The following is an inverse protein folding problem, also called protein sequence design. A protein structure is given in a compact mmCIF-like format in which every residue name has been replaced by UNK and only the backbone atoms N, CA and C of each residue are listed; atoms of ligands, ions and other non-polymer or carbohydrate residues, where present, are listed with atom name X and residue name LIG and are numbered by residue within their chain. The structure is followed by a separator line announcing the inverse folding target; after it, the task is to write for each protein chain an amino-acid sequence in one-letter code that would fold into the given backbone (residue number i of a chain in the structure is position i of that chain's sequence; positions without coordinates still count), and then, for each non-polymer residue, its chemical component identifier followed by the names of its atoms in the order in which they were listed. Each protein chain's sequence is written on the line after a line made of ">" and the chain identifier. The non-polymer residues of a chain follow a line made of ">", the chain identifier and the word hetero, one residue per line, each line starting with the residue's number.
data_IF_240352067900
#
_entry.id   IF_240352067900
#
_cell.length_a   1.000
_cell.length_b   1.000
_cell.length_c   1.000
_cell.angle_alpha   90.00
_cell.angle_beta   90.00
_cell.angle_gamma   90.00
#
_symmetry.space_group_name_H-M   'P 1'
#
loop_
_entity.id
_entity.type
_entity.pdbx_description
1 polymer ?
#
# COMPACT_ATOMS: atom_id res chain seq x y z
N UNK A 1 29.44 -6.77 -11.65
CA UNK A 1 27.99 -6.32 -12.33
C UNK A 1 27.38 -6.58 -11.05
N UNK A 2 26.59 -5.23 -10.27
CA UNK A 2 25.99 -4.96 -9.59
C UNK A 2 24.54 -5.14 -10.08
N UNK A 3 23.67 -6.12 -9.71
CA UNK A 3 22.33 -6.35 -9.56
C UNK A 3 21.41 -5.34 -8.27
N UNK A 4 21.40 -4.17 -9.05
CA UNK A 4 20.78 -3.42 -8.30
C UNK A 4 19.39 -3.84 -8.19
N UNK A 5 19.05 -3.96 -6.78
CA UNK A 5 17.50 -4.53 -5.96
C UNK A 5 16.77 -3.91 -6.59
N UNK A 6 15.83 -4.43 -7.21
CA UNK A 6 14.99 -5.13 -8.28
C UNK A 6 13.22 -4.26 -7.04
N UNK A 7 13.77 -3.23 -6.64
CA UNK A 7 12.45 -2.59 -5.34
C UNK A 7 11.21 -3.03 -6.80
N UNK A 8 10.57 -4.37 -5.73
CA UNK A 8 9.22 -4.33 -6.70
C UNK A 8 8.03 -2.93 -5.84
N UNK A 9 8.45 -2.36 -6.75
CA UNK A 9 8.01 -1.06 -6.04
C UNK A 9 6.13 -0.91 -6.67
N UNK A 10 5.12 -1.57 -5.50
CA UNK A 10 3.67 -1.13 -5.98
C UNK A 10 3.15 0.12 -6.19
N UNK A 11 3.07 0.09 -7.58
CA UNK A 11 2.27 1.18 -8.45
C UNK A 11 1.42 1.92 -7.32
N UNK A 12 1.82 2.93 -8.09
CA UNK A 12 0.84 4.13 -7.16
C UNK A 12 -0.59 3.71 -7.10
N UNK A 13 -1.04 3.40 -8.49
CA UNK A 13 -2.53 2.70 -8.80
C UNK A 13 -2.77 1.77 -8.20
N UNK A 14 -2.04 0.68 -7.64
CA UNK A 14 -2.30 -0.34 -6.79
C UNK A 14 -2.28 -0.04 -5.39
N UNK A 15 -1.81 1.06 -4.96
CA UNK A 15 -2.39 1.62 -3.31
C UNK A 15 -3.47 2.11 -3.55
N UNK A 16 -3.74 3.03 -4.29
CA UNK A 16 -5.05 3.78 -4.51
C UNK A 16 -5.88 3.02 -4.64
N UNK A 17 -6.09 1.56 -5.16
CA UNK A 17 -6.79 0.82 -5.48
C UNK A 17 -7.09 -0.03 -4.12
N UNK A 18 -6.16 0.10 -3.53
CA UNK A 18 -6.24 -1.01 -2.22
C UNK A 18 -6.95 -0.25 -1.16
N UNK A 19 -6.48 1.13 -1.16
CA UNK A 19 -7.22 2.10 -0.36
C UNK A 19 -8.84 2.44 -0.65
N UNK A 20 -9.21 2.18 -1.83
CA UNK A 20 -10.52 2.27 -2.02
C UNK A 20 -11.24 0.83 -1.69
N UNK A 21 -10.56 -0.24 -1.57
CA UNK A 21 -11.30 -1.46 -1.46
C UNK A 21 -12.09 -1.28 0.22
N UNK A 22 -11.44 -0.86 1.24
CA UNK A 22 -11.03 -0.32 2.37
C UNK A 22 -11.66 0.90 2.94
N UNK A 23 -11.85 1.56 2.19
CA UNK A 23 -12.46 2.81 2.57
C UNK A 23 -13.93 2.81 1.37
N UNK A 24 -14.16 2.15 0.60
CA UNK A 24 -15.46 2.56 -0.39
C UNK A 24 -15.74 1.24 -0.36
N UNK A 25 -15.55 -0.02 -0.41
CA UNK A 25 -15.75 -1.10 0.18
C UNK A 25 -16.20 -1.83 1.60
N UNK A 26 -15.86 -0.82 2.54
CA UNK A 26 -15.63 -1.03 3.53
C UNK A 26 -14.98 -2.40 4.26
N UNK A 27 -14.28 -2.60 3.36
CA UNK A 27 -13.55 -4.15 3.74
C UNK A 27 -12.06 -3.79 5.02
N UNK A 28 -12.50 -4.69 5.98
CA UNK A 28 -10.97 -4.99 7.09
C UNK A 28 -9.86 -4.55 6.03
N UNK A 29 -8.99 -3.73 6.85
CA UNK A 29 -7.76 -4.54 6.45
C UNK A 29 -7.12 -5.43 6.13
N UNK A 30 -7.52 -6.86 7.07
CA UNK A 30 -7.43 -8.03 7.03
C UNK A 30 -7.60 -8.45 5.82
N UNK A 31 -9.22 -8.55 5.29
CA UNK A 31 -9.85 -9.57 4.04
C UNK A 31 -8.88 -8.68 2.75
N UNK A 32 -8.86 -7.01 2.87
CA UNK A 32 -8.40 -6.36 1.92
C UNK A 32 -6.67 -6.88 1.61
N UNK A 33 -6.56 -6.94 2.71
CA UNK A 33 -4.70 -7.37 2.57
C UNK A 33 -4.32 -8.19 2.34
N UNK A 34 -5.34 -9.55 2.39
CA UNK A 34 -5.31 -11.15 1.93
C UNK A 34 -6.05 -11.27 0.63
N UNK A 35 -6.47 -9.91 -0.04
CA UNK A 35 -6.88 -9.97 -1.71
C UNK A 35 -5.93 -9.97 -2.40
N UNK A 36 -5.24 -8.77 -1.95
CA UNK A 36 -4.23 -7.95 -2.66
C UNK A 36 -2.49 -8.72 -2.22
N UNK A 37 -2.67 -9.91 -1.58
CA UNK A 37 -1.52 -10.12 -1.32
C UNK A 37 -0.34 -9.88 -0.69
N UNK A 38 -0.79 -8.71 0.32
CA UNK A 38 0.14 -7.85 0.91
C UNK A 38 -0.26 -7.85 2.59
N UNK A 39 0.94 -7.58 2.98
CA UNK A 39 0.86 -6.89 4.99
C UNK A 39 0.00 -6.19 4.74
N UNK A 40 -0.60 -6.39 6.22
CA UNK A 40 -1.78 -5.28 6.63
C UNK A 40 -1.08 -4.23 7.57
N UNK A 41 0.24 -4.55 7.61
CA UNK A 41 0.62 -3.37 7.91
C UNK A 41 1.15 -2.21 6.83
N UNK A 42 1.19 -2.79 5.69
CA UNK A 42 1.76 -1.84 4.74
C UNK A 42 0.16 -1.40 4.35
N UNK A 43 -0.93 -2.33 3.90
CA UNK A 43 -2.16 -1.35 3.64
C UNK A 43 -2.63 -0.01 5.02
N UNK A 44 -2.25 -0.48 6.12
CA UNK A 44 -2.56 0.22 7.19
C UNK A 44 -1.98 1.71 7.22
N UNK A 45 -0.79 1.62 6.54
CA UNK A 45 0.02 2.96 6.25
C UNK A 45 -0.25 3.33 5.40
N UNK A 46 -0.67 2.98 3.99
CA UNK A 46 -1.45 3.61 3.01
C UNK A 46 -2.74 4.28 3.28
N UNK A 47 -3.99 3.56 4.15
CA UNK A 47 -5.26 3.95 4.14
C UNK A 47 -4.97 5.41 5.18
N UNK A 48 -4.11 5.20 6.07
CA UNK A 48 -3.50 6.45 7.17
C UNK A 48 -2.88 7.59 6.29
N UNK A 49 -1.66 7.23 5.14
CA UNK A 49 -1.78 8.25 4.50
C UNK A 49 -2.84 9.46 3.95
N UNK A 50 -3.85 8.14 3.20
CA UNK A 50 -4.81 8.76 2.44
C UNK A 50 -5.69 9.67 3.45
N UNK A 51 -6.13 9.18 4.24
CA UNK A 51 -7.45 9.64 5.59
C UNK A 51 -6.06 11.33 5.85
N UNK A 52 -4.87 11.26 6.38
CA UNK A 52 -3.85 12.54 6.26
C UNK A 52 -3.68 14.01 5.09
N UNK A 53 -3.74 12.80 3.87
CA UNK A 53 -3.31 13.79 2.58
C UNK A 53 -5.06 13.21 1.82
N UNK A 54 -5.64 14.18 2.05
CA UNK A 54 -6.98 14.16 0.87
C UNK A 54 -6.25 14.43 -0.54
N UNK A 55 -6.56 13.89 -1.47
CA UNK A 55 -6.75 13.01 -2.73
C UNK A 55 -4.94 12.76 -3.03
N UNK A 56 -5.10 11.71 -3.95
CA UNK A 56 -3.64 11.14 -4.10
C UNK A 56 -2.72 11.22 -4.90
N UNK A 57 -1.42 11.59 -4.19
CA UNK A 57 0.29 11.32 -4.59
C UNK A 57 1.04 11.11 -3.60
N UNK A 58 1.32 10.15 -3.06
CA UNK A 58 2.48 9.52 -1.91
C UNK A 58 3.39 8.62 -2.75
N UNK A 59 4.26 9.08 -3.60
CA UNK A 59 5.51 8.83 -3.75
C UNK A 59 6.40 8.75 -2.30
N UNK A 60 6.18 8.08 -1.70
CA UNK A 60 6.80 7.14 -0.31
C UNK A 60 6.76 6.03 0.38
N UNK A 61 6.79 5.34 -0.66
CA UNK A 61 6.98 3.48 0.05
C UNK A 61 7.97 3.14 -0.25
N UNK A 62 9.04 3.85 0.00
CA UNK A 62 10.78 3.05 0.16
C UNK A 62 10.90 2.35 0.92
N UNK A 63 10.76 1.22 1.32
CA UNK A 63 11.65 0.43 2.43
C UNK A 63 10.29 0.37 3.59
N UNK A 64 9.42 -0.96 2.93
CA UNK A 64 9.04 -1.69 4.54
C UNK A 64 9.76 -3.12 4.87
N UNK A 65 10.92 -2.88 5.14
CA UNK A 65 11.92 -3.81 5.27
C UNK A 65 11.51 -4.52 6.59
N UNK A 66 10.87 -5.75 6.93
CA UNK A 66 10.73 -6.61 7.90
C UNK A 66 11.56 -7.43 7.97
N UNK A 67 12.68 -7.23 9.30
CA UNK A 67 13.62 -8.10 9.65
C UNK A 67 13.36 -9.55 9.20
#
# INVERSE_FOLDING_TARGET
>A
MAVTKRQTQYTPEFRAEAVKLVVVQGLSLHEAAERLKISKGTLGYWVTMARKSTAPSAAAAGGLKKV
#
